data_IF_172872360334
#
_entry.id   IF_172872360334
#
_cell.length_a   1.000
_cell.length_b   1.000
_cell.length_c   1.000
_cell.angle_alpha   90.00
_cell.angle_beta   90.00
_cell.angle_gamma   90.00
#
_symmetry.space_group_name_H-M   'P 1'
#
loop_
_entity.id
_entity.type
_entity.pdbx_description
1 polymer ?
#
# COMPACT_ATOMS: atom_id res chain seq x y z
N UNK A 1 7.83 2.00 6.67
CA UNK A 1 8.46 3.30 5.97
C UNK A 1 8.61 4.38 6.48
N UNK A 2 8.11 5.27 7.32
CA UNK A 2 7.46 6.30 7.17
C UNK A 2 8.44 6.96 8.51
N UNK A 3 9.05 6.11 9.44
CA UNK A 3 10.19 6.26 10.28
C UNK A 3 11.69 5.88 9.65
N UNK A 4 11.67 5.10 8.43
CA UNK A 4 12.41 5.27 7.95
C UNK A 4 12.92 6.54 6.83
N UNK A 5 11.89 7.52 6.46
CA UNK A 5 11.67 8.71 5.63
C UNK A 5 11.98 10.00 6.27
N UNK A 6 12.22 9.68 8.05
CA UNK A 6 12.10 11.16 8.68
C UNK A 6 13.36 12.29 8.53
N UNK A 7 14.43 11.60 8.00
CA UNK A 7 15.45 12.16 7.94
C UNK A 7 15.26 13.21 6.53
N UNK A 8 14.48 12.98 5.72
CA UNK A 8 14.42 13.10 4.31
C UNK A 8 13.15 14.50 4.18
N UNK A 9 12.74 14.65 5.44
CA UNK A 9 11.60 15.78 5.68
C UNK A 9 12.53 16.70 6.80
N UNK A 10 12.54 17.93 6.50
CA UNK A 10 12.65 19.16 7.30
C UNK A 10 11.90 19.30 8.61
N UNK A 11 12.54 19.33 9.50
CA UNK A 11 12.11 19.68 10.86
C UNK A 11 11.43 18.40 11.96
N UNK A 12 11.52 17.31 11.21
CA UNK A 12 10.87 16.07 11.41
C UNK A 12 11.70 15.60 12.90
N UNK A 13 13.12 15.20 12.28
CA UNK A 13 13.86 14.40 13.40
C UNK A 13 13.80 15.59 14.78
N UNK A 14 13.42 16.94 14.72
CA UNK A 14 13.43 17.46 16.39
C UNK A 14 12.43 17.60 16.62
N UNK A 15 10.87 17.39 16.19
CA UNK A 15 10.15 17.04 16.60
C UNK A 15 10.13 15.76 18.14
N UNK A 16 9.14 16.51 19.02
CA UNK A 16 8.92 15.44 20.19
C UNK A 16 8.84 14.54 19.55
N UNK A 17 8.98 12.97 20.43
CA UNK A 17 8.58 11.87 20.15
C UNK A 17 7.56 11.34 19.73
N UNK A 18 6.27 11.78 20.72
CA UNK A 18 5.17 11.85 20.23
C UNK A 18 4.86 12.52 19.30
N UNK A 19 5.03 13.69 19.20
CA UNK A 19 4.93 13.95 17.84
C UNK A 19 5.20 14.05 16.55
N UNK A 20 6.32 13.18 16.25
CA UNK A 20 6.98 12.52 15.43
C UNK A 20 5.87 10.99 14.70
N UNK A 21 5.68 10.82 16.27
CA UNK A 21 4.69 9.48 15.85
C UNK A 21 3.43 9.40 15.14
N UNK A 22 2.64 10.69 15.81
CA UNK A 22 1.74 11.01 15.24
C UNK A 22 1.59 11.18 13.85
N UNK A 23 2.30 11.65 13.69
CA UNK A 23 2.47 12.50 11.99
C UNK A 23 3.16 11.18 11.35
N UNK A 24 3.92 10.40 11.37
CA UNK A 24 4.37 8.85 10.90
C UNK A 24 2.83 7.95 10.54
N UNK A 25 2.07 7.64 11.76
CA UNK A 25 0.70 7.27 12.02
C UNK A 25 -0.38 7.64 10.97
N UNK A 26 -0.42 9.07 11.13
CA UNK A 26 -1.80 9.79 9.91
C UNK A 26 -0.89 9.58 8.48
N UNK A 27 0.68 9.58 8.30
CA UNK A 27 1.10 9.56 6.85
C UNK A 27 0.47 7.85 6.62
N UNK A 28 1.21 7.25 7.46
CA UNK A 28 0.72 5.32 6.98
C UNK A 28 -0.66 5.26 6.68
N UNK A 29 -1.31 5.90 7.51
CA UNK A 29 -3.30 6.00 7.09
C UNK A 29 -3.56 6.51 5.53
N UNK A 30 -2.90 7.46 5.63
CA UNK A 30 -2.65 7.90 4.20
C UNK A 30 -2.66 6.71 3.16
N UNK A 31 -1.08 6.41 3.61
CA UNK A 31 -0.64 5.53 2.46
C UNK A 31 -1.52 4.26 2.38
N UNK A 32 -2.45 3.50 3.04
CA UNK A 32 -3.57 2.75 3.34
C UNK A 32 -4.50 3.37 2.36
N UNK A 33 -4.94 4.35 2.39
CA UNK A 33 -5.94 5.32 1.75
C UNK A 33 -5.81 5.30 0.31
N UNK A 34 -4.53 5.43 0.04
CA UNK A 34 -3.93 5.04 -1.52
C UNK A 34 -4.17 4.04 -2.21
N UNK A 35 -3.29 3.28 -1.01
CA UNK A 35 -3.28 1.40 -1.48
C UNK A 35 -4.66 0.89 -1.86
N UNK A 36 -5.93 1.41 -1.48
CA UNK A 36 -7.46 0.78 -0.86
C UNK A 36 -7.97 1.21 -2.75
N UNK A 37 -7.50 2.47 -2.52
CA UNK A 37 -7.94 3.71 -3.84
C UNK A 37 -7.55 2.89 -5.40
N UNK A 38 -5.94 2.25 -5.29
CA UNK A 38 -5.32 1.92 -6.26
C UNK A 38 -5.66 0.65 -6.78
N UNK A 39 -6.13 -0.42 -5.40
CA UNK A 39 -7.05 -1.80 -5.63
C UNK A 39 -8.03 -1.68 -6.18
N UNK A 40 -9.06 -0.82 -5.84
CA UNK A 40 -10.08 -0.52 -6.21
C UNK A 40 -10.32 -0.05 -7.75
N UNK A 41 -9.67 0.61 -8.12
CA UNK A 41 -9.09 1.24 -9.41
C UNK A 41 -9.35 -0.11 -10.67
N UNK A 42 -7.92 -0.87 -9.87
CA UNK A 42 -7.04 -1.91 -10.62
C UNK A 42 -7.76 -3.52 -10.53
N UNK A 43 -9.11 -3.01 -9.87
CA UNK A 43 -10.16 -4.58 -9.47
C UNK A 43 -10.98 -4.00 -10.47
N UNK A 44 -11.27 -2.34 -10.97
CA UNK A 44 -12.72 -2.01 -11.70
C UNK A 44 -11.77 -2.10 -13.72
N UNK A 45 -10.97 -1.98 -13.43
CA UNK A 45 -9.52 -2.16 -15.14
C UNK A 45 -9.92 -3.39 -15.49
N UNK A 46 -9.69 -4.68 -14.96
CA UNK A 46 -9.95 -5.69 -14.99
C UNK A 46 -11.51 -6.40 -14.85
N UNK A 47 -12.38 -5.66 -14.15
CA UNK A 47 -13.87 -6.48 -13.24
C UNK A 47 -13.20 -7.55 -12.50
N UNK A 48 -12.38 -7.71 -11.88
CA UNK A 48 -12.18 -9.03 -10.89
C UNK A 48 -11.67 -8.26 -9.60
N UNK A 49 -11.92 -8.59 -9.02
CA UNK A 49 -11.52 -8.15 -7.14
C UNK A 49 -10.54 -8.93 -6.99
N UNK A 50 -10.52 -10.50 -6.97
CA UNK A 50 -9.46 -11.68 -6.88
C UNK A 50 -8.39 -11.69 -7.54
N UNK A 51 -7.66 -10.73 -9.00
CA UNK A 51 -6.65 -9.91 -9.50
C UNK A 51 -5.46 -10.36 -8.92
N UNK A 52 -5.64 -10.46 -7.83
CA UNK A 52 -4.12 -10.46 -6.56
C UNK A 52 -3.69 -12.20 -6.37
N UNK A 53 -4.82 -13.22 -6.82
CA UNK A 53 -4.74 -14.28 -6.55
C UNK A 53 -3.48 -14.95 -7.30
N UNK A 54 -3.92 -14.10 -8.95
CA UNK A 54 -3.17 -14.45 -10.16
C UNK A 54 -2.83 -12.81 -10.63
N UNK A 55 -1.45 -12.35 -10.17
CA UNK A 55 -1.74 -10.77 -10.70
C UNK A 55 -1.16 -10.94 -12.44
N UNK A 56 -1.86 -10.27 -12.79
CA UNK A 56 -1.05 -9.79 -14.36
C UNK A 56 -0.53 -8.89 -14.43
N UNK A 57 -0.19 -8.66 -15.24
CA UNK A 57 0.42 -7.31 -15.78
C UNK A 57 -0.08 -6.06 -15.75
N UNK A 58 -1.77 -6.01 -16.22
CA UNK A 58 -2.61 -5.04 -16.54
C UNK A 58 -2.86 -4.64 -15.31
N UNK A 59 -3.38 -5.20 -14.28
CA UNK A 59 -3.80 -4.61 -12.83
C UNK A 59 -2.42 -3.92 -12.03
N UNK A 60 -1.65 -4.97 -11.51
CA UNK A 60 -0.56 -4.08 -11.39
C UNK A 60 0.03 -3.13 -11.65
N UNK A 61 0.09 -2.39 -13.00
CA UNK A 61 0.51 -1.66 -13.53
C UNK A 61 -0.41 -0.52 -12.84
N UNK A 62 -1.97 -0.73 -13.03
CA UNK A 62 -2.87 0.32 -12.92
C UNK A 62 -2.35 0.42 -11.52
N UNK A 63 -2.65 -0.55 -10.62
CA UNK A 63 -2.71 -0.45 -9.37
C UNK A 63 -1.32 0.54 -8.85
N UNK A 64 0.04 0.76 -9.88
CA UNK A 64 1.23 1.03 -9.81
C UNK A 64 1.06 2.57 -9.65
N UNK A 65 0.28 2.62 -11.18
CA UNK A 65 -0.01 4.25 -11.94
C UNK A 65 -0.72 4.75 -11.19
N UNK A 66 -1.80 4.27 -10.38
CA UNK A 66 -2.55 5.10 -9.83
C UNK A 66 -1.80 5.39 -8.25
N UNK A 67 -1.19 4.91 -7.71
CA UNK A 67 -0.54 4.78 -6.49
C UNK A 67 0.23 6.38 -6.51
N UNK A 68 1.23 5.98 -7.56
CA UNK A 68 2.22 6.75 -7.92
C UNK A 68 1.33 8.21 -8.28
N UNK A 69 0.49 8.08 -9.12
CA UNK A 69 -0.38 9.75 -9.60
C UNK A 69 -0.67 10.10 -8.09
N UNK A 70 -1.59 9.14 -6.99
CA UNK A 70 -2.31 9.98 -5.96
C UNK A 70 -0.99 10.42 -5.05
N UNK A 71 0.55 9.64 -5.10
CA UNK A 71 1.50 9.84 -3.75
C UNK A 71 2.04 11.53 -4.68
N UNK A 72 1.79 12.00 -5.96
CA UNK A 72 2.92 12.59 -6.57
C UNK A 72 1.76 14.65 -6.44
N UNK A 73 0.44 13.67 -6.19
CA UNK A 73 -0.58 14.86 -5.99
C UNK A 73 -0.43 15.53 -4.55
N UNK A 74 -0.39 14.04 -3.98
CA UNK A 74 -1.28 14.71 -2.13
C UNK A 74 0.44 15.39 -1.75
N UNK A 75 1.93 14.70 -2.54
CA UNK A 75 2.67 15.55 -1.67
C UNK A 75 2.84 16.80 -2.80
N UNK A 76 2.57 17.28 -3.89
CA UNK A 76 2.52 18.43 -4.33
C UNK A 76 1.40 18.96 -3.12
N UNK A 77 0.43 18.90 -3.17
CA UNK A 77 -0.39 19.08 -2.25
C UNK A 77 0.13 20.07 -1.12
N UNK A 78 0.64 19.06 -0.17
CA UNK A 78 1.39 19.11 1.05
C UNK A 78 2.19 19.70 1.10
N UNK A 79 2.93 19.75 0.09
CA UNK A 79 4.65 20.70 0.28
C UNK A 79 4.25 21.93 -0.05
N UNK A 80 3.09 22.31 -1.21
CA UNK A 80 3.35 23.60 -1.30
C UNK A 80 1.95 24.55 -1.64
N UNK A 81 0.84 23.77 -1.06
CA UNK A 81 -0.92 23.98 -0.37
C UNK A 81 -0.42 24.01 0.67
N UNK A 82 -0.77 23.31 1.41
CA UNK A 82 -1.03 23.04 2.61
C UNK A 82 0.19 23.76 3.84
N UNK A 83 1.08 22.68 3.11
CA UNK A 83 2.67 23.71 4.08
C UNK A 83 2.99 23.00 5.04
N UNK A 84 1.78 21.39 5.09
CA UNK A 84 2.16 20.66 6.30
C UNK A 84 3.43 20.07 6.58
N UNK A 85 4.46 19.86 5.64
CA UNK A 85 5.65 19.36 5.79
C UNK A 85 6.80 19.78 4.48
N UNK A 86 7.54 20.17 4.46
CA UNK A 86 8.57 20.79 3.57
C UNK A 86 9.86 19.39 3.76
N UNK A 87 10.47 19.15 2.22
CA UNK A 87 11.53 17.94 2.74
C UNK A 87 12.90 19.01 3.03
N UNK A 88 13.57 18.07 3.92
CA UNK A 88 15.01 18.64 3.96
C UNK A 88 16.15 18.44 3.06
N UNK A 89 17.26 19.34 2.65
CA UNK A 89 17.68 19.69 1.58
C UNK A 89 18.39 18.43 0.65
N UNK A 90 18.59 17.63 1.47
CA UNK A 90 19.13 15.78 0.96
C UNK A 90 18.25 15.15 0.31
N UNK A 91 16.99 16.08 0.59
CA UNK A 91 16.21 14.84 -0.08
C UNK A 91 16.03 14.98 -1.67
N UNK A 92 16.66 14.03 -2.62
CA UNK A 92 16.61 14.34 -4.41
C UNK A 92 14.71 14.64 -4.38
N UNK A 93 14.45 15.34 -5.08
CA UNK A 93 13.20 15.93 -5.98
C UNK A 93 13.21 15.19 -7.55
N UNK A 94 12.24 14.96 -7.32
CA UNK A 94 11.80 14.60 -9.25
C UNK A 94 11.26 15.61 -9.67
N UNK A 95 11.78 16.05 -10.99
CA UNK A 95 11.01 16.63 -11.57
C UNK A 95 9.51 16.14 -12.42
N UNK A 96 8.72 16.51 -13.25
CA UNK A 96 8.31 18.22 -12.87
C UNK A 96 7.96 19.02 -11.68
N UNK A 97 7.52 18.01 -10.60
CA UNK A 97 6.36 18.38 -9.44
C UNK A 97 6.87 18.85 -8.34
N UNK A 98 8.61 18.56 -8.34
CA UNK A 98 9.39 18.36 -7.12
C UNK A 98 9.12 17.24 -5.93
N UNK A 99 8.69 16.28 -6.46
CA UNK A 99 8.31 14.97 -5.38
C UNK A 99 9.56 14.29 -4.66
N UNK A 100 9.74 14.82 -3.43
CA UNK A 100 10.88 13.42 -2.85
C UNK A 100 10.54 12.36 -3.41
N UNK A 101 12.07 11.91 -4.04
CA UNK A 101 12.62 10.43 -4.21
C UNK A 101 11.78 9.21 -3.41
N UNK A 102 11.59 9.74 -1.82
CA UNK A 102 11.46 8.72 -1.17
C UNK A 102 10.23 8.63 -0.85
N UNK A 103 9.10 9.01 -0.80
CA UNK A 103 7.62 8.85 -1.58
C UNK A 103 7.64 7.95 -2.54
N UNK A 104 8.32 8.78 -3.44
CA UNK A 104 8.04 7.85 -4.98
C UNK A 104 8.58 6.34 -5.11
N UNK A 105 10.00 6.03 -4.37
CA UNK A 105 10.18 4.73 -4.27
C UNK A 105 9.64 3.79 -3.53
N UNK A 106 8.75 4.41 -2.32
CA UNK A 106 8.16 3.58 -2.02
C UNK A 106 6.66 2.83 -2.53
N UNK A 107 6.84 3.09 -3.51
CA UNK A 107 5.89 2.60 -4.51
C UNK A 107 6.62 1.54 -5.79
N UNK A 108 7.76 1.45 -5.07
CA UNK A 108 8.87 0.55 -6.19
C UNK A 108 8.49 -0.74 -5.29
N UNK A 109 9.17 -0.84 -3.87
CA UNK A 109 9.13 -1.30 -2.85
C UNK A 109 8.05 -2.32 -2.23
N UNK A 110 6.87 -1.22 -1.73
CA UNK A 110 6.07 -1.69 -0.82
C UNK A 110 5.19 -2.43 -1.70
N UNK A 111 4.45 -1.83 -2.73
CA UNK A 111 3.47 -2.63 -3.22
C UNK A 111 3.97 -3.93 -3.84
N UNK A 112 5.30 -4.90 -4.40
CA UNK A 112 5.15 -5.88 -4.48
C UNK A 112 5.08 -7.14 -3.29
N UNK A 113 5.77 -6.24 -2.41
CA UNK A 113 5.70 -6.81 -0.82
C UNK A 113 4.25 -7.26 -0.42
N UNK A 114 3.10 -6.47 -0.76
CA UNK A 114 2.10 -6.07 -0.31
C UNK A 114 1.57 -7.17 -1.07
N UNK A 115 1.70 -7.10 -2.47
CA UNK A 115 0.94 -8.10 -3.41
C UNK A 115 1.19 -9.55 -3.07
N UNK A 116 2.07 -9.72 -2.23
CA UNK A 116 2.98 -11.15 -2.37
C UNK A 116 2.67 -11.83 -0.98
N UNK A 117 2.38 -10.91 0.18
CA UNK A 117 1.99 -11.17 1.36
C UNK A 117 0.35 -11.74 1.47
N UNK A 118 -0.43 -10.61 0.82
CA UNK A 118 -1.66 -10.84 0.61
C UNK A 118 -2.46 -11.71 -0.31
N UNK A 119 -1.44 -12.42 -1.34
CA UNK A 119 -1.19 -13.10 -2.15
C UNK A 119 -1.69 -14.72 -1.13
N UNK A 120 -0.28 -14.39 -0.42
CA UNK A 120 0.29 -15.80 0.26
C UNK A 120 -1.08 -16.10 1.15
N UNK A 121 -1.44 -15.38 1.75
CA UNK A 121 -1.69 -14.89 3.05
C UNK A 121 -3.66 -15.62 2.56
N UNK A 122 -4.22 -14.84 1.65
CA UNK A 122 -5.61 -15.25 0.64
C UNK A 122 -5.43 -17.07 0.10
N UNK A 123 -4.33 -17.59 -0.52
CA UNK A 123 -4.12 -18.95 -0.94
C UNK A 123 -4.04 -19.91 0.25
N UNK A 124 -3.33 -19.45 1.59
CA UNK A 124 -3.58 -20.24 3.04
C UNK A 124 -4.85 -20.33 3.57
N UNK A 125 -5.84 -19.46 3.76
CA UNK A 125 -6.99 -19.14 3.84
C UNK A 125 -7.70 -20.10 3.13
N UNK A 126 -7.57 -19.90 1.57
CA UNK A 126 -8.58 -21.06 0.59
C UNK A 126 -8.20 -22.21 1.06
N UNK A 127 -6.95 -22.82 1.59
CA UNK A 127 -6.37 -23.58 1.22
C UNK A 127 -6.97 -24.24 2.92
N UNK A 128 -6.89 -23.80 3.97
CA UNK A 128 -7.37 -24.00 5.29
C UNK A 128 -9.24 -24.85 4.93
N UNK A 129 -10.10 -23.42 4.03
CA UNK A 129 -11.04 -23.49 4.22
C UNK A 129 -11.81 -24.80 3.45
N UNK A 130 -11.11 -25.14 2.51
CA UNK A 130 -10.86 -26.45 1.22
C UNK A 130 -11.13 -27.66 2.31
N UNK A 131 -10.31 -27.83 3.00
CA UNK A 131 -10.03 -28.58 4.46
C UNK A 131 -10.74 -28.72 5.16
N UNK A 132 -11.64 -28.08 5.84
CA UNK A 132 -12.67 -27.74 6.55
C UNK A 132 -14.06 -28.45 5.76
N UNK A 133 -14.43 -27.83 4.68
CA UNK A 133 -15.37 -28.39 4.19
C UNK A 133 -15.02 -29.75 3.56
N UNK A 134 -13.84 -30.64 3.22
CA UNK A 134 -13.48 -31.64 3.04
C UNK A 134 -13.92 -32.92 4.55
N UNK A 135 -13.56 -32.09 5.25
CA UNK A 135 -13.75 -33.17 6.62
C UNK A 135 -15.53 -32.99 6.75
N UNK A 136 -16.21 -32.01 6.40
CA UNK A 136 -17.23 -32.21 6.92
C UNK A 136 -18.30 -32.95 6.30
N UNK A 137 -18.04 -33.11 4.69
CA UNK A 137 -18.53 -33.49 4.19
C UNK A 137 -18.20 -35.69 4.39
N UNK A 138 -16.84 -35.44 4.95
CA UNK A 138 -16.72 -37.17 5.06
C UNK A 138 -16.93 -37.44 6.47
N UNK A 139 -17.69 -36.88 7.28
CA UNK A 139 -18.22 -37.06 8.77
C UNK A 139 -19.67 -36.88 8.60
N UNK A 140 -20.37 -36.20 7.57
CA UNK A 140 -21.57 -36.98 7.15
C UNK A 140 -22.23 -38.23 6.80
N UNK A 141 -21.24 -37.98 5.42
CA UNK A 141 -21.77 -39.76 4.74
C UNK A 141 -21.14 -40.53 6.17
N UNK A 142 -20.37 -40.85 6.73
CA UNK A 142 -20.07 -41.79 7.73
C UNK A 142 -21.48 -41.82 8.87
N UNK A 143 -22.22 -41.17 8.79
CA UNK A 143 -23.28 -41.19 9.79
C UNK A 143 -24.49 -41.16 9.33
N UNK A 144 -24.73 -41.97 7.61
CA UNK A 144 -26.21 -42.43 7.40
C UNK A 144 -25.79 -43.85 7.05
N UNK A 145 -24.91 -44.69 7.67
CA UNK A 145 -24.62 -46.86 7.13
C UNK A 145 -24.92 -46.88 9.07
#
# INVERSE_FOLDING_TARGET
WEFVQVPAFAGLSELAHWEAIKLCLSATVGDVGIALTAFWVASMAVRRRDWILGPTRLPVAVFLAVGVILTVGLEYYHTTVSLRWSYAEAMPLVPPFGTGLSPLSQWIVIPPVVIWLARRHLLGVQAIRRRARAQGTAGATSRTV
#
